data_IF_178900841372
#
_entry.id   IF_178900841372
#
_cell.length_a   1.000
_cell.length_b   1.000
_cell.length_c   1.000
_cell.angle_alpha   90.00
_cell.angle_beta   90.00
_cell.angle_gamma   90.00
#
_symmetry.space_group_name_H-M   'P 1'
#
loop_
_entity.id
_entity.type
_entity.pdbx_description
1 polymer ?
#
# COMPACT_ATOMS: atom_id res chain seq x y z
N UNK A 1 -81.32 31.07 15.49
CA UNK A 1 -81.91 30.82 17.09
C UNK A 1 -80.79 29.97 17.46
N UNK A 2 -80.63 29.33 18.50
CA UNK A 2 -79.90 28.25 18.94
C UNK A 2 -78.54 27.78 18.75
N UNK A 3 -77.75 28.76 19.06
CA UNK A 3 -75.75 28.32 19.56
C UNK A 3 -76.03 27.62 19.93
N UNK A 4 -74.90 26.38 19.88
CA UNK A 4 -74.52 25.11 20.13
C UNK A 4 -73.01 25.04 20.28
N UNK A 5 -72.47 25.46 21.23
CA UNK A 5 -70.89 25.65 21.47
C UNK A 5 -70.60 23.67 21.54
N UNK A 6 -69.14 23.66 20.79
CA UNK A 6 -68.90 22.08 20.54
C UNK A 6 -67.83 22.33 20.88
N UNK A 7 -67.21 21.86 23.02
CA UNK A 7 -65.78 21.73 23.23
C UNK A 7 -65.01 20.53 22.22
N UNK A 8 -64.08 20.84 21.72
CA UNK A 8 -63.49 19.39 21.57
C UNK A 8 -62.37 19.42 22.54
N UNK A 9 -62.03 17.95 22.65
CA UNK A 9 -61.24 17.71 23.86
C UNK A 9 -59.48 17.52 23.09
N UNK A 10 -59.24 18.14 23.23
CA UNK A 10 -58.00 17.74 22.41
C UNK A 10 -56.75 16.52 23.60
N UNK A 11 -57.02 15.48 23.30
CA UNK A 11 -56.27 13.89 23.97
C UNK A 11 -55.03 14.12 23.41
N UNK A 12 -53.72 14.55 24.23
CA UNK A 12 -52.42 14.43 23.69
C UNK A 12 -51.60 13.13 24.10
N UNK A 13 -52.22 12.01 23.21
CA UNK A 13 -51.41 10.88 23.73
C UNK A 13 -49.69 10.89 23.53
N UNK A 14 -48.87 11.30 24.36
CA UNK A 14 -47.65 11.17 24.35
C UNK A 14 -46.81 9.79 24.06
N UNK A 15 -46.56 10.20 22.94
CA UNK A 15 -45.52 8.71 22.15
C UNK A 15 -44.34 8.96 23.01
N UNK A 16 -43.74 8.02 23.95
CA UNK A 16 -42.73 7.85 24.35
C UNK A 16 -41.62 7.02 23.28
N UNK A 17 -41.23 7.58 22.38
CA UNK A 17 -40.30 6.96 21.89
C UNK A 17 -38.75 6.90 22.05
N UNK A 18 -38.56 6.10 23.04
CA UNK A 18 -37.50 5.46 23.63
C UNK A 18 -36.73 5.28 22.25
N UNK A 19 -36.15 5.49 22.67
CA UNK A 19 -34.64 5.13 20.94
C UNK A 19 -33.57 4.22 21.36
N UNK A 20 -34.07 2.85 20.92
CA UNK A 20 -32.81 1.99 21.07
C UNK A 20 -31.90 2.58 20.17
N UNK A 21 -30.68 3.76 21.16
CA UNK A 21 -29.21 3.80 20.33
C UNK A 21 -28.59 2.46 20.33
N UNK A 22 -29.07 1.55 19.69
CA UNK A 22 -27.62 0.78 19.36
C UNK A 22 -26.02 1.20 19.72
N UNK A 23 -25.43 0.66 20.40
CA UNK A 23 -23.89 0.89 20.62
C UNK A 23 -23.28 0.01 19.16
N UNK A 24 -22.93 1.07 18.24
CA UNK A 24 -22.41 0.71 16.83
C UNK A 24 -21.12 1.81 16.97
N UNK A 25 -20.99 2.10 18.11
CA UNK A 25 -19.72 3.44 18.38
C UNK A 25 -18.81 2.69 19.17
N UNK A 26 -18.35 1.86 19.23
CA UNK A 26 -17.08 1.40 20.64
C UNK A 26 -15.96 0.60 19.94
N UNK A 27 -16.06 0.47 18.15
CA UNK A 27 -15.18 0.18 18.24
C UNK A 27 -13.91 0.67 17.35
N UNK A 28 -14.46 1.89 17.56
CA UNK A 28 -13.30 2.86 16.47
C UNK A 28 -11.90 3.54 17.58
N UNK A 29 -12.36 3.47 18.68
CA UNK A 29 -11.60 4.38 19.64
C UNK A 29 -10.07 3.96 19.59
N UNK A 30 -9.23 2.77 19.74
CA UNK A 30 -8.34 2.56 19.93
C UNK A 30 -7.41 2.59 18.34
N UNK A 31 -7.41 3.11 17.37
CA UNK A 31 -6.58 3.18 16.11
C UNK A 31 -6.30 4.39 16.34
N UNK A 32 -4.49 4.24 17.11
CA UNK A 32 -3.93 5.20 17.28
C UNK A 32 -3.52 5.75 16.23
N UNK A 33 -4.38 7.43 15.90
CA UNK A 33 -4.21 8.08 14.90
C UNK A 33 -2.28 8.13 14.38
N UNK A 34 -2.18 8.21 13.26
CA UNK A 34 -0.67 7.97 12.45
C UNK A 34 -0.61 9.34 12.48
N UNK A 35 0.75 10.35 13.83
CA UNK A 35 0.77 11.47 13.11
C UNK A 35 1.27 11.59 11.90
N UNK A 36 0.69 13.15 11.75
CA UNK A 36 0.93 14.12 10.12
C UNK A 36 2.64 14.25 10.34
N UNK A 37 2.89 13.65 9.12
CA UNK A 37 4.72 13.50 8.86
C UNK A 37 4.95 12.23 9.07
N UNK A 38 4.38 11.40 9.51
CA UNK A 38 5.75 10.19 9.71
C UNK A 38 5.41 9.44 7.83
N UNK A 39 6.39 8.61 7.53
CA UNK A 39 6.69 7.98 6.29
C UNK A 39 7.98 7.02 6.41
N UNK A 40 7.48 6.19 5.02
CA UNK A 40 8.74 5.17 5.07
C UNK A 40 9.37 5.74 4.11
N UNK A 41 11.11 6.24 3.76
CA UNK A 41 11.56 5.98 2.53
C UNK A 41 11.91 5.05 2.21
N UNK A 42 12.23 4.92 1.02
CA UNK A 42 12.82 3.55 0.09
C UNK A 42 13.59 4.36 -1.02
N UNK A 43 15.16 4.23 -1.05
CA UNK A 43 15.61 4.75 -1.78
C UNK A 43 16.86 3.90 -2.55
N UNK A 44 17.24 3.74 -3.58
CA UNK A 44 17.92 2.55 -4.76
C UNK A 44 18.68 3.53 -5.35
N UNK A 45 19.83 3.04 -6.01
CA UNK A 45 20.66 3.25 -7.39
C UNK A 45 19.45 1.90 -8.15
N UNK A 46 19.39 2.76 -9.32
CA UNK A 46 18.39 1.97 -10.37
C UNK A 46 19.88 2.34 -11.27
N UNK A 47 19.94 1.11 -11.89
CA UNK A 47 20.45 1.13 -13.54
C UNK A 47 19.84 -0.15 -14.61
N UNK A 48 19.11 0.84 -15.42
CA UNK A 48 18.45 -0.09 -16.64
C UNK A 48 19.10 -0.94 -17.24
N UNK A 49 18.55 -2.17 -17.16
CA UNK A 49 19.20 -3.16 -17.99
C UNK A 49 18.67 -2.70 -19.40
N UNK A 50 18.67 -4.03 -20.23
CA UNK A 50 18.25 -4.39 -21.59
C UNK A 50 16.93 -4.80 -21.24
N UNK A 51 16.35 -5.48 -22.63
CA UNK A 51 14.61 -5.68 -22.82
C UNK A 51 14.49 -6.93 -21.93
N UNK A 52 15.37 -7.56 -21.72
CA UNK A 52 14.87 -8.95 -20.50
C UNK A 52 14.94 -7.81 -19.51
N UNK A 53 14.99 -7.09 -19.09
CA UNK A 53 15.48 -6.76 -17.33
C UNK A 53 14.35 -5.23 -17.28
N UNK A 54 14.88 -4.90 -16.27
CA UNK A 54 14.51 -3.20 -15.80
C UNK A 54 12.93 -3.36 -15.14
N UNK A 55 12.12 -4.47 -15.02
CA UNK A 55 10.96 -4.80 -14.31
C UNK A 55 11.31 -4.61 -12.96
N UNK A 56 10.64 -4.09 -11.99
CA UNK A 56 10.52 -4.05 -10.49
C UNK A 56 9.04 -3.82 -10.15
N UNK A 57 9.19 -3.91 -8.63
CA UNK A 57 7.68 -3.48 -7.93
C UNK A 57 8.38 -3.21 -6.49
N UNK A 58 7.06 -2.13 -6.02
CA UNK A 58 7.81 -1.88 -4.64
C UNK A 58 6.48 -1.99 -3.66
N UNK A 59 5.87 -2.58 -2.41
CA UNK A 59 4.89 -2.57 -2.35
C UNK A 59 5.13 -3.18 -0.41
N UNK A 60 4.15 -2.65 0.39
CA UNK A 60 4.05 -2.83 1.65
C UNK A 60 2.72 -3.59 1.93
N UNK A 61 3.12 -4.86 3.16
CA UNK A 61 2.50 -6.06 3.60
C UNK A 61 2.26 -5.71 4.92
N UNK A 62 1.34 -6.04 5.20
CA UNK A 62 0.99 -6.08 7.20
C UNK A 62 1.55 -7.40 7.60
N UNK A 63 1.14 -7.54 9.09
CA UNK A 63 2.17 -8.53 9.46
C UNK A 63 1.28 -9.78 9.32
N UNK A 64 0.69 -9.87 8.70
CA UNK A 64 -0.33 -11.33 8.27
C UNK A 64 0.36 -11.61 7.18
N UNK A 65 1.07 -10.91 6.02
CA UNK A 65 1.66 -11.21 4.78
C UNK A 65 0.32 -10.61 3.50
N UNK A 66 -0.57 -9.97 3.87
CA UNK A 66 -1.61 -9.22 2.99
C UNK A 66 -0.90 -7.89 2.80
N UNK A 67 -0.85 -7.76 0.61
CA UNK A 67 -0.38 -6.20 0.11
C UNK A 67 -1.48 -5.12 0.74
N UNK A 68 -0.91 -4.12 1.36
CA UNK A 68 -1.69 -2.93 2.16
C UNK A 68 -1.39 -2.10 0.69
N UNK A 69 -0.01 -1.95 0.52
CA UNK A 69 0.21 -0.81 -0.61
C UNK A 69 1.13 -1.28 -1.59
N UNK A 70 0.73 -0.59 -3.15
CA UNK A 70 1.44 -0.97 -4.16
C UNK A 70 1.73 0.63 -4.25
N UNK A 71 3.43 0.83 -3.85
CA UNK A 71 3.91 1.92 -4.09
C UNK A 71 4.32 2.36 -5.56
N UNK A 72 5.32 1.28 -6.31
CA UNK A 72 5.09 1.62 -8.02
C UNK A 72 5.32 0.06 -8.23
N UNK A 73 5.13 -0.01 -9.57
CA UNK A 73 5.67 -1.33 -10.27
C UNK A 73 5.07 -0.46 -12.30
N UNK A 74 6.50 -1.43 -12.78
CA UNK A 74 6.70 -0.90 -13.91
C UNK A 74 5.17 -1.15 -14.73
N UNK A 75 5.01 0.07 -15.84
CA UNK A 75 3.89 -0.14 -16.75
C UNK A 75 3.66 -1.40 -17.66
N UNK A 76 4.66 -2.05 -18.13
CA UNK A 76 4.84 -2.59 -18.54
C UNK A 76 4.11 -4.01 -17.89
N UNK A 77 4.75 -4.58 -16.91
CA UNK A 77 4.35 -5.72 -16.21
C UNK A 77 2.95 -5.30 -15.36
N UNK A 78 2.11 -4.22 -14.81
CA UNK A 78 1.03 -4.12 -14.55
C UNK A 78 -0.05 -4.28 -15.59
N UNK A 79 0.02 -3.47 -16.84
CA UNK A 79 -0.50 -3.46 -18.18
C UNK A 79 -0.81 -5.00 -18.95
N UNK A 80 -0.50 -6.03 -18.30
CA UNK A 80 -0.73 -7.20 -18.59
C UNK A 80 0.63 -7.92 -19.33
N UNK A 81 1.64 -7.42 -18.98
CA UNK A 81 3.09 -7.75 -19.51
C UNK A 81 3.57 -8.86 -18.36
N UNK A 82 3.22 -9.31 -17.66
CA UNK A 82 3.05 -10.33 -16.90
C UNK A 82 2.26 -11.72 -17.13
N UNK A 83 1.48 -12.11 -18.39
CA UNK A 83 0.65 -12.41 -19.05
C UNK A 83 1.90 -13.37 -20.38
N UNK A 84 2.74 -12.30 -20.71
CA UNK A 84 3.41 -12.95 -21.65
C UNK A 84 5.24 -13.32 -20.93
N UNK A 85 5.45 -12.39 -19.87
CA UNK A 85 6.68 -13.00 -19.21
C UNK A 85 6.47 -13.17 -17.35
N UNK A 86 6.54 -13.98 -17.17
CA UNK A 86 5.45 -14.74 -15.96
C UNK A 86 6.83 -14.76 -14.64
N UNK A 87 7.93 -14.31 -15.64
CA UNK A 87 8.98 -13.61 -14.63
C UNK A 87 9.53 -12.78 -14.39
N UNK A 88 8.24 -11.68 -14.33
CA UNK A 88 8.48 -10.49 -14.45
C UNK A 88 7.56 -9.68 -12.99
N UNK A 89 8.56 -10.01 -12.34
CA UNK A 89 7.89 -9.56 -11.05
C UNK A 89 7.07 -10.42 -10.40
N UNK A 90 7.08 -11.86 -10.18
CA UNK A 90 6.46 -12.84 -10.35
C UNK A 90 5.57 -12.81 -8.54
N UNK A 91 6.26 -12.29 -7.64
CA UNK A 91 5.92 -12.00 -6.13
C UNK A 91 4.85 -10.93 -6.15
N UNK A 92 5.26 -9.94 -6.70
CA UNK A 92 4.18 -8.80 -6.71
C UNK A 92 3.08 -9.29 -7.37
N UNK A 93 2.93 -9.60 -8.59
CA UNK A 93 2.22 -10.18 -9.31
C UNK A 93 1.16 -11.37 -8.77
N UNK A 94 1.96 -12.10 -8.09
CA UNK A 94 0.74 -12.89 -7.50
C UNK A 94 0.09 -12.64 -6.00
N UNK A 95 0.42 -11.64 -5.51
CA UNK A 95 0.22 -10.87 -4.34
C UNK A 95 -0.68 -9.47 -4.97
N UNK A 96 -0.59 -8.88 -5.59
CA UNK A 96 -1.61 -8.04 -6.20
C UNK A 96 -2.42 -8.35 -7.11
N UNK A 97 -2.76 -9.25 -7.91
CA UNK A 97 -3.17 -9.99 -8.72
C UNK A 97 -4.33 -8.79 -9.81
N UNK A 98 -2.99 -8.09 -10.51
CA UNK A 98 -3.12 -6.96 -11.37
C UNK A 98 -4.36 -7.25 -12.41
N UNK A 99 -4.80 -8.35 -13.15
CA UNK A 99 -5.93 -8.91 -13.86
C UNK A 99 -7.20 -8.28 -13.06
N UNK A 100 -7.19 -8.30 -11.60
CA UNK A 100 -8.49 -7.62 -11.02
C UNK A 100 -8.66 -6.42 -10.57
N UNK A 101 -7.41 -5.60 -10.97
CA UNK A 101 -7.33 -3.87 -10.61
C UNK A 101 -8.21 -3.21 -11.99
N UNK A 102 -9.07 -2.18 -11.84
CA UNK A 102 -9.72 -1.57 -12.26
C UNK A 102 -8.76 -0.47 -13.26
N UNK A 103 -8.62 0.52 -14.72
CA UNK A 103 -7.59 0.73 -15.14
C UNK A 103 -7.13 1.91 -14.22
N UNK A 104 -8.02 2.79 -13.84
CA UNK A 104 -7.74 3.84 -13.09
C UNK A 104 -6.42 2.98 -11.52
N UNK A 105 -7.00 1.99 -10.97
CA UNK A 105 -5.90 1.63 -9.56
C UNK A 105 -4.59 1.18 -10.53
N UNK A 106 -4.30 0.73 -11.32
CA UNK A 106 -3.53 0.18 -12.47
C UNK A 106 -2.68 1.88 -12.85
N UNK A 107 -3.47 2.37 -13.34
CA UNK A 107 -2.58 3.56 -13.82
C UNK A 107 -1.95 4.51 -12.04
N UNK A 108 -2.59 4.36 -11.58
CA UNK A 108 -2.50 5.04 -9.59
C UNK A 108 -0.75 4.41 -9.38
N UNK A 109 -0.79 2.98 -9.61
CA UNK A 109 0.57 2.44 -9.25
C UNK A 109 1.56 2.49 -10.18
N UNK A 110 1.42 2.23 -11.32
CA UNK A 110 2.27 2.45 -12.35
C UNK A 110 3.19 4.23 -12.67
N UNK A 111 4.49 4.10 -13.26
CA UNK A 111 5.16 4.58 -13.99
C UNK A 111 5.56 4.26 -15.29
N UNK A 112 6.17 5.53 -16.15
CA UNK A 112 7.35 4.84 -17.24
C UNK A 112 8.06 4.37 -16.18
N UNK A 113 9.18 3.33 -17.22
CA UNK A 113 10.67 3.12 -16.30
C UNK A 113 11.43 4.22 -16.09
N UNK A 114 12.14 4.61 -14.86
CA UNK A 114 13.07 5.46 -14.99
C UNK A 114 14.18 5.85 -15.39
N UNK A 115 14.58 6.71 -15.43
CA UNK A 115 15.93 6.81 -15.88
C UNK A 115 17.22 6.40 -14.82
N UNK A 116 18.30 6.31 -15.33
CA UNK A 116 19.40 5.62 -14.33
C UNK A 116 19.89 6.46 -13.23
N UNK A 117 19.86 6.49 -12.10
CA UNK A 117 20.35 6.97 -11.07
C UNK A 117 19.76 6.98 -9.79
N UNK A 118 19.58 7.77 -8.77
CA UNK A 118 19.11 7.32 -7.55
C UNK A 118 17.35 7.56 -7.52
N UNK A 119 16.66 6.59 -7.00
CA UNK A 119 15.34 6.58 -7.28
C UNK A 119 15.00 6.91 -5.57
N UNK A 120 14.29 7.44 -5.51
CA UNK A 120 13.45 7.23 -3.95
C UNK A 120 11.85 7.75 -3.69
N UNK A 121 11.54 6.30 -3.08
CA UNK A 121 10.03 6.28 -3.08
C UNK A 121 9.50 6.46 -1.66
N UNK A 122 8.37 7.30 -1.33
CA UNK A 122 7.43 7.35 0.20
C UNK A 122 6.71 6.90 0.47
N UNK A 123 6.07 6.23 1.68
CA UNK A 123 5.03 5.89 1.97
C UNK A 123 4.20 6.49 3.14
N UNK A 124 3.53 6.82 2.80
CA UNK A 124 2.44 7.75 4.19
C UNK A 124 1.76 7.44 4.82
N UNK A 125 1.39 5.80 5.07
CA UNK A 125 1.15 5.29 5.72
C UNK A 125 -0.42 4.90 5.13
N UNK A 126 -0.87 4.95 3.74
CA UNK A 126 -2.38 4.80 3.07
C UNK A 126 -1.83 3.30 2.70
N UNK A 127 -3.21 2.57 2.25
CA UNK A 127 -3.55 1.91 1.70
C UNK A 127 -3.84 1.89 0.38
N UNK A 128 -4.39 0.67 -0.88
CA UNK A 128 -4.64 1.38 -2.01
C UNK A 128 -5.96 2.02 -2.29
N UNK A 129 -6.36 2.06 -1.19
CA UNK A 129 -7.65 3.47 -1.55
C UNK A 129 -7.76 4.25 -0.62
N UNK A 130 -6.09 4.96 -0.04
CA UNK A 130 -5.80 5.97 0.30
C UNK A 130 -6.24 6.07 1.72
N UNK A 131 -6.91 4.89 2.62
CA UNK A 131 -7.35 5.39 4.14
C UNK A 131 -6.27 5.05 4.37
N UNK A 132 -5.80 5.38 5.67
CA UNK A 132 -4.68 5.14 7.02
C UNK A 132 -5.05 4.05 7.12
N UNK A 133 -3.57 3.70 7.49
CA UNK A 133 -3.13 1.97 8.32
C UNK A 133 -3.22 2.29 9.69
N UNK A 134 -3.53 1.51 10.52
CA UNK A 134 -3.18 1.27 12.25
C UNK A 134 -1.98 1.59 12.32
N UNK A 135 -1.53 1.62 13.57
CA UNK A 135 -0.18 1.45 13.90
C UNK A 135 0.40 -0.02 14.21
N UNK A 136 1.28 -0.65 13.80
CA UNK A 136 2.04 -2.28 13.83
C UNK A 136 2.90 -2.10 12.98
N UNK A 137 3.25 -3.18 13.38
CA UNK A 137 4.22 -4.00 11.89
C UNK A 137 3.82 -4.15 10.41
N UNK A 138 5.02 -3.08 9.64
CA UNK A 138 4.76 -3.79 8.49
C UNK A 138 6.03 -4.23 8.08
N UNK A 139 5.83 -4.85 6.18
CA UNK A 139 7.30 -5.16 5.48
C UNK A 139 6.91 -4.48 4.38
N UNK A 140 8.44 -3.80 4.05
CA UNK A 140 8.30 -3.41 2.69
C UNK A 140 9.21 -4.27 1.73
N UNK A 141 8.64 -4.34 0.74
CA UNK A 141 9.68 -5.23 -0.93
C UNK A 141 9.58 -4.50 -1.51
N UNK A 142 11.22 -4.97 -2.06
CA UNK A 142 11.79 -4.35 -3.56
C UNK A 142 11.59 -5.81 -4.25
N UNK A 143 10.78 -5.90 -5.54
CA UNK A 143 10.80 -6.92 -6.24
C UNK A 143 11.67 -6.55 -7.73
N UNK A 144 12.91 -6.91 -8.17
CA UNK A 144 13.61 -6.66 -9.65
C UNK A 144 13.67 -7.65 -10.30
N UNK A 145 13.48 -7.93 -11.07
CA UNK A 145 13.68 -8.81 -12.28
C UNK A 145 14.91 -8.44 -13.14
N UNK A 146 16.07 -9.18 -12.79
CA UNK A 146 17.67 -8.41 -13.42
C UNK A 146 17.71 -8.71 -14.78
N UNK A 147 17.39 -10.38 -15.53
CA UNK A 147 17.37 -10.90 -16.35
C UNK A 147 16.89 -12.02 -16.67
N UNK A 148 15.33 -12.45 -17.48
CA UNK A 148 14.80 -13.39 -17.60
C UNK A 148 14.37 -13.81 -15.89
N UNK A 149 14.86 -15.61 -15.94
CA UNK A 149 14.38 -15.58 -14.43
C UNK A 149 15.48 -15.20 -12.93
N UNK A 150 16.29 -14.52 -13.92
CA UNK A 150 17.23 -13.94 -12.43
C UNK A 150 16.20 -12.76 -11.85
N UNK A 151 16.27 -12.83 -10.53
CA UNK A 151 15.63 -11.77 -9.29
C UNK A 151 16.27 -11.52 -8.45
N UNK A 152 16.08 -10.12 -7.75
CA UNK A 152 16.20 -9.96 -6.43
C UNK A 152 14.58 -9.51 -5.53
N UNK A 153 14.98 -10.04 -4.56
CA UNK A 153 13.97 -9.50 -3.60
C UNK A 153 14.50 -8.65 -2.46
N UNK A 154 14.40 -7.44 -1.90
CA UNK A 154 14.71 -6.63 -1.16
C UNK A 154 13.42 -6.85 -0.33
N UNK A 155 13.55 -7.02 1.29
CA UNK A 155 12.66 -6.63 2.31
C UNK A 155 13.39 -5.89 3.42
N UNK A 156 12.54 -5.11 4.32
CA UNK A 156 12.68 -4.16 5.61
C UNK A 156 11.35 -4.31 6.43
N UNK A 157 11.48 -4.63 7.51
CA UNK A 157 10.42 -4.47 8.89
C UNK A 157 10.49 -3.05 9.40
N UNK A 158 9.08 -2.62 9.74
CA UNK A 158 9.02 -1.29 10.09
C UNK A 158 7.97 -1.19 10.97
N UNK A 159 7.98 -0.70 12.58
CA UNK A 159 6.86 -0.62 13.22
C UNK A 159 6.55 0.87 13.03
N UNK A 160 5.28 0.87 12.29
CA UNK A 160 4.60 2.27 11.97
C UNK A 160 3.74 2.50 13.18
N UNK A 161 3.91 3.53 13.33
CA UNK A 161 3.04 4.66 14.50
C UNK A 161 3.79 4.36 15.99
N UNK A 162 5.27 3.36 15.56
CA UNK A 162 6.55 3.21 16.41
C UNK A 162 7.34 4.28 16.61
N UNK A 163 8.47 4.22 16.92
CA UNK A 163 9.57 5.27 17.12
C UNK A 163 10.32 5.34 15.46
N UNK A 164 10.74 6.31 14.94
CA UNK A 164 11.48 6.96 13.77
C UNK A 164 12.64 5.83 13.72
N UNK A 165 13.05 5.40 12.55
CA UNK A 165 14.14 4.60 12.37
C UNK A 165 14.68 4.98 11.27
N UNK A 166 16.56 6.25 11.57
CA UNK A 166 17.25 6.40 10.49
C UNK A 166 17.66 5.72 9.68
N UNK A 167 17.82 4.54 9.99
CA UNK A 167 18.26 2.98 8.96
C UNK A 167 17.55 1.67 9.24
N UNK A 168 16.56 1.14 8.84
CA UNK A 168 15.92 -0.41 8.48
C UNK A 168 17.18 -1.18 8.23
N UNK A 169 17.37 -2.99 8.95
CA UNK A 169 18.04 -3.33 8.29
C UNK A 169 16.99 -3.90 7.33
N UNK A 170 18.19 -3.85 5.79
CA UNK A 170 17.44 -5.19 4.97
C UNK A 170 18.21 -5.96 3.98
N UNK A 171 17.13 -6.80 3.92
CA UNK A 171 17.26 -8.33 3.73
C UNK A 171 17.42 -8.24 2.31
N UNK A 172 18.66 -8.81 1.55
CA UNK A 172 18.14 -9.25 0.15
C UNK A 172 18.46 -10.60 -0.43
N UNK A 173 17.22 -11.14 -0.99
CA UNK A 173 17.46 -12.42 -1.72
C UNK A 173 17.02 -12.80 -3.26
N UNK A 174 18.22 -13.48 -3.69
CA UNK A 174 18.81 -13.39 -5.20
C UNK A 174 17.57 -14.53 -5.09
N UNK A 175 17.26 -14.87 -6.44
CA UNK A 175 16.43 -16.25 -7.68
C UNK A 175 17.57 -16.35 -8.44
N UNK A 176 17.98 -17.34 -8.98
CA UNK A 176 18.96 -17.77 -10.11
C UNK A 176 19.68 -16.38 -10.71
N UNK A 177 20.23 -16.42 -9.55
CA UNK A 177 21.75 -14.97 -9.77
C UNK A 177 22.14 -15.37 -10.99
N UNK A 178 22.67 -14.34 -11.42
CA UNK A 178 23.01 -13.89 -13.06
C UNK A 178 24.17 -12.26 -12.88
N UNK A 179 25.30 -12.39 -13.25
CA UNK A 179 26.48 -11.62 -13.75
C UNK A 179 25.86 -10.17 -14.32
N UNK A 180 24.32 -10.87 -15.65
CA UNK A 180 23.82 -9.93 -16.19
C UNK A 180 22.94 -8.81 -15.29
N UNK A 181 23.08 -7.73 -15.59
CA UNK A 181 22.52 -6.84 -14.82
C UNK A 181 21.96 -7.01 -13.14
N UNK A 182 23.02 -7.51 -12.42
CA UNK A 182 23.35 -7.89 -11.20
C UNK A 182 22.94 -6.32 -9.74
N UNK A 183 23.39 -5.48 -10.52
CA UNK A 183 23.52 -4.03 -10.43
C UNK A 183 22.27 -3.25 -10.68
N UNK A 184 21.24 -3.57 -10.88
CA UNK A 184 19.70 -2.94 -11.61
C UNK A 184 19.59 -2.31 -10.48
N UNK A 185 19.24 -2.70 -9.33
CA UNK A 185 18.58 -2.07 -8.10
C UNK A 185 20.05 -2.51 -6.99
N UNK A 186 21.00 -1.10 -6.57
CA UNK A 186 22.11 -1.48 -5.82
C UNK A 186 22.21 -0.26 -4.75
N UNK A 187 22.69 -0.87 -3.85
CA UNK A 187 22.57 0.31 -2.56
C UNK A 187 21.45 0.40 -1.97
N UNK A 188 20.36 -0.49 -1.36
CA UNK A 188 18.87 -0.07 -1.22
C UNK A 188 19.28 0.23 0.04
N UNK A 189 18.25 1.70 0.97
CA UNK A 189 18.31 1.92 2.06
C UNK A 189 17.09 2.10 1.99
N UNK A 190 16.58 2.26 3.67
CA UNK A 190 15.28 2.46 3.74
C UNK A 190 15.21 3.73 5.27
N UNK A 191 14.37 4.09 5.16
CA UNK A 191 14.45 4.61 6.49
C UNK A 191 12.94 5.46 7.36
N UNK A 192 12.45 5.08 8.34
CA UNK A 192 11.40 5.22 9.12
C UNK A 192 11.08 6.97 9.78
N UNK A 193 10.85 7.58 9.12
CA UNK A 193 10.94 8.81 9.49
C UNK A 193 9.79 9.57 10.12
N UNK A 194 9.99 9.94 11.32
CA UNK A 194 8.80 10.65 12.13
C UNK A 194 9.28 12.22 12.22
N UNK A 195 8.37 13.37 12.00
CA UNK A 195 8.74 14.59 12.56
C UNK A 195 7.92 15.11 13.93
#
# INVERSE_FOLDING_TARGET
MKTRLFYAILVAVGICLQGCTTSYAKDREDAKETPAGERLEISFRFQRGGIASSQYAIWIEDETGKLVRTLYVTSFTAKGGYEYRKDAVPVWTSKAKPQTLSSAQVDAITGATPRNGVLTYQWDGTDNNGNRVPAGKYTFFVEGTLYWKSRVIYSGELDWGGKGQDSIPVEARYFNPSKTNENMIAGLKARHLKK
#
